data_IF_207499615734
#
_entry.id   IF_207499615734
#
_cell.length_a   1.000
_cell.length_b   1.000
_cell.length_c   1.000
_cell.angle_alpha   90.00
_cell.angle_beta   90.00
_cell.angle_gamma   90.00
#
_symmetry.space_group_name_H-M   'P 1'
#
loop_
_entity.id
_entity.type
_entity.pdbx_description
1 polymer ?
#
# COMPACT_ATOMS: atom_id res chain seq x y z
N UNK A 1 11.57 8.84 -2.69
CA UNK A 1 12.00 7.73 -2.87
C UNK A 1 10.67 7.08 -3.87
N UNK A 2 10.58 6.34 -4.73
CA UNK A 2 9.75 5.60 -5.46
C UNK A 2 9.23 4.58 -5.23
N UNK A 3 8.95 3.63 -4.76
CA UNK A 3 9.23 2.27 -5.11
C UNK A 3 7.63 1.68 -5.13
N UNK A 4 7.36 0.36 -4.93
CA UNK A 4 5.91 -0.54 -5.00
C UNK A 4 5.60 -0.84 -3.66
N UNK A 5 4.05 -0.75 -3.09
CA UNK A 5 4.05 -0.93 -1.98
C UNK A 5 4.20 -2.21 -1.04
N UNK A 6 5.10 -3.08 -1.45
CA UNK A 6 5.18 -4.30 -1.48
C UNK A 6 6.63 -4.40 -0.88
N UNK A 7 7.19 -3.44 -0.98
CA UNK A 7 8.76 -2.99 -0.55
C UNK A 7 8.80 -2.23 0.64
N UNK A 8 7.36 -1.69 1.10
CA UNK A 8 7.76 -0.67 2.30
C UNK A 8 7.33 -1.77 3.34
N UNK A 9 8.62 -1.18 4.53
CA UNK A 9 8.80 -1.62 5.47
C UNK A 9 7.66 -1.29 6.62
N UNK A 10 7.26 -2.31 7.90
CA UNK A 10 6.11 -1.92 8.86
C UNK A 10 6.72 -0.78 9.47
N UNK A 11 5.82 0.44 9.74
CA UNK A 11 6.34 1.58 10.28
C UNK A 11 6.45 2.62 9.54
N UNK A 12 6.73 2.32 8.28
CA UNK A 12 7.20 2.91 6.79
C UNK A 12 5.67 3.67 6.10
N UNK A 13 5.69 4.96 5.55
CA UNK A 13 4.30 4.83 4.58
C UNK A 13 4.91 5.71 3.44
N UNK A 14 3.92 6.51 2.82
CA UNK A 14 4.02 7.37 2.14
C UNK A 14 3.06 7.72 1.28
N UNK A 15 2.63 8.23 0.02
CA UNK A 15 1.96 8.88 -0.66
C UNK A 15 1.29 7.72 -1.68
N UNK A 16 0.38 7.27 -2.23
CA UNK A 16 0.23 6.42 -3.60
C UNK A 16 0.21 7.39 -4.44
N UNK A 17 1.19 7.08 -5.32
CA UNK A 17 1.23 7.77 -7.05
C UNK A 17 0.33 7.08 -8.28
N UNK A 18 0.50 6.09 -7.59
CA UNK A 18 -0.59 5.48 -8.90
C UNK A 18 -0.72 3.76 -8.56
N UNK A 19 -2.09 3.60 -9.22
CA UNK A 19 -2.39 1.94 -9.03
C UNK A 19 -2.13 1.41 -10.41
N UNK A 20 -1.70 0.06 -10.34
CA UNK A 20 -0.93 -0.06 -12.02
C UNK A 20 -2.45 -1.75 -12.10
N UNK A 21 -2.01 -2.78 -12.61
CA UNK A 21 -3.23 -3.70 -12.68
C UNK A 21 -3.83 -3.78 -13.89
N UNK A 22 -4.69 -3.99 -14.31
CA UNK A 22 -6.01 -3.97 -14.85
C UNK A 22 -7.66 -4.96 -14.54
N UNK A 23 -8.22 -4.25 -15.29
CA UNK A 23 -9.72 -4.79 -14.88
C UNK A 23 -10.06 -4.82 -13.71
N UNK A 24 -10.15 -6.11 -13.04
CA UNK A 24 -10.86 -6.35 -12.40
C UNK A 24 -9.88 -5.88 -10.94
N UNK A 25 -8.65 -6.39 -10.96
CA UNK A 25 -7.78 -5.98 -10.27
C UNK A 25 -7.73 -4.60 -9.91
N UNK A 26 -7.56 -3.63 -10.47
CA UNK A 26 -7.16 -2.31 -10.36
C UNK A 26 -8.69 -1.87 -9.77
N UNK A 27 -9.93 -1.87 -10.47
CA UNK A 27 -11.20 -1.53 -9.65
C UNK A 27 -11.50 -2.10 -8.47
N UNK A 28 -10.63 -3.06 -8.26
CA UNK A 28 -11.00 -3.68 -6.62
C UNK A 28 -9.70 -2.61 -5.82
N UNK A 29 -9.09 -2.68 -5.89
CA UNK A 29 -7.73 -1.88 -5.04
C UNK A 29 -8.08 -0.33 -5.33
N UNK A 30 -8.93 0.34 -6.32
CA UNK A 30 -9.46 1.64 -5.58
C UNK A 30 -10.63 1.34 -4.63
N UNK A 31 -11.46 0.97 -5.39
CA UNK A 31 -12.55 0.87 -4.43
C UNK A 31 -12.00 0.68 -2.58
N UNK A 32 -11.19 -0.15 -2.34
CA UNK A 32 -10.69 -0.29 -1.28
C UNK A 32 -9.74 0.91 -0.67
N UNK A 33 -10.20 1.80 -1.27
CA UNK A 33 -9.67 3.33 -1.12
C UNK A 33 -8.03 3.56 -1.17
N UNK A 34 -7.03 2.99 -2.09
CA UNK A 34 -6.20 2.22 -2.97
C UNK A 34 -5.82 3.40 -3.82
N UNK A 35 -5.86 4.86 -3.89
CA UNK A 35 -6.16 5.74 -4.68
C UNK A 35 -5.02 6.72 -4.57
N UNK A 36 -4.77 7.30 -6.22
CA UNK A 36 -3.62 8.49 -5.96
C UNK A 36 -4.10 9.38 -5.22
N UNK A 37 -3.09 10.04 -4.26
CA UNK A 37 -2.88 10.88 -3.42
C UNK A 37 -2.99 10.69 -1.81
N UNK A 38 -3.69 9.28 -1.97
CA UNK A 38 -3.71 8.73 -0.56
C UNK A 38 -2.64 8.53 0.34
N UNK A 39 -2.60 8.77 1.54
CA UNK A 39 -1.70 8.91 2.74
C UNK A 39 -1.66 7.20 3.16
N UNK A 40 -0.71 5.96 2.80
CA UNK A 40 -0.85 4.92 3.75
C UNK A 40 0.23 4.75 4.57
N UNK A 41 -0.04 3.69 5.89
CA UNK A 41 0.82 3.44 6.60
C UNK A 41 1.42 2.05 6.13
N UNK A 42 2.23 1.53 6.76
CA UNK A 42 2.34 -0.10 6.06
C UNK A 42 2.70 -1.03 7.87
N UNK A 43 1.66 -1.66 8.61
CA UNK A 43 1.56 -1.59 9.91
C UNK A 43 2.52 -3.19 10.29
N UNK A 44 1.95 -3.91 9.80
CA UNK A 44 2.92 -5.31 9.90
C UNK A 44 2.79 -5.98 8.39
N UNK A 45 3.51 -7.07 8.77
CA UNK A 45 3.54 -8.06 7.70
C UNK A 45 3.47 -9.21 8.27
N UNK A 46 2.56 -10.09 7.71
CA UNK A 46 2.57 -11.42 8.27
C UNK A 46 3.96 -12.38 8.39
N UNK A 47 4.25 -12.74 9.61
CA UNK A 47 5.30 -13.41 10.00
C UNK A 47 5.75 -14.71 8.67
N UNK A 48 5.19 -15.15 7.69
CA UNK A 48 5.63 -15.52 6.44
C UNK A 48 5.68 -14.81 5.32
N UNK A 49 5.51 -13.56 5.48
CA UNK A 49 5.62 -12.38 4.15
C UNK A 49 4.20 -11.65 3.60
N UNK A 50 3.41 -12.45 3.92
CA UNK A 50 1.98 -12.37 3.12
C UNK A 50 0.84 -12.80 3.68
N UNK A 51 -0.02 -12.08 4.35
CA UNK A 51 -0.27 -10.76 3.83
C UNK A 51 0.15 -9.22 4.03
N UNK A 52 0.48 -7.93 3.92
CA UNK A 52 0.64 -7.23 4.72
C UNK A 52 -0.35 -6.46 5.39
N UNK A 53 -0.34 -5.50 6.20
CA UNK A 53 -1.53 -5.06 6.77
C UNK A 53 -1.01 -3.22 6.85
N UNK A 54 -2.31 -2.63 6.58
CA UNK A 54 -2.00 -0.92 6.51
C UNK A 54 -2.95 -0.22 6.60
N UNK A 55 -2.78 0.88 7.14
CA UNK A 55 -3.41 1.60 7.56
C UNK A 55 -3.59 2.95 6.52
N UNK A 56 -5.27 3.33 6.61
CA UNK A 56 -4.94 4.91 5.83
C UNK A 56 -6.54 4.88 5.89
N UNK A 57 -6.51 6.23 6.19
CA UNK A 57 -7.94 7.11 6.18
C UNK A 57 -8.92 6.66 7.63
N UNK A 58 -7.87 6.07 8.39
CA UNK A 58 -8.87 5.76 9.69
C UNK A 58 -9.36 4.44 9.56
N UNK A 59 -8.49 3.73 9.00
CA UNK A 59 -9.09 2.04 9.31
C UNK A 59 -7.77 1.05 8.23
N UNK A 60 -7.67 0.20 8.81
CA UNK A 60 -6.99 -0.75 8.64
C UNK A 60 -7.22 -1.95 7.74
N UNK A 61 -6.24 -2.55 6.48
CA UNK A 61 -6.68 -3.08 5.74
C UNK A 61 -5.90 -4.14 5.09
N UNK A 62 -5.37 -5.33 4.79
CA UNK A 62 -4.85 -6.36 4.40
C UNK A 62 -4.62 -6.57 2.72
N UNK A 63 -3.39 -6.57 2.22
CA UNK A 63 -3.50 -6.64 1.02
C UNK A 63 -2.41 -7.55 0.89
N UNK A 64 -2.87 -8.83 -0.21
CA UNK A 64 -1.41 -9.43 -0.32
C UNK A 64 -0.42 -8.83 -1.70
N UNK A 65 0.90 -9.40 -1.26
CA UNK A 65 2.07 -8.57 -1.76
C UNK A 65 1.65 -8.20 -3.06
N UNK A 66 1.23 -9.97 -3.80
CA UNK A 66 1.30 -9.41 -5.43
C UNK A 66 0.86 -8.40 -5.81
N UNK A 67 -0.61 -8.28 -4.88
CA UNK A 67 -1.34 -7.17 -4.96
C UNK A 67 -0.98 -5.67 -5.22
N UNK A 68 -0.40 -5.70 -4.06
CA UNK A 68 0.64 -4.55 -3.52
C UNK A 68 1.50 -4.11 -4.38
N UNK A 69 2.34 -4.83 -5.29
CA UNK A 69 3.35 -4.75 -5.91
C UNK A 69 2.74 -3.85 -7.29
N UNK A 70 1.39 -3.95 -7.17
CA UNK A 70 1.20 -3.22 -8.53
C UNK A 70 0.84 -1.53 -8.10
N UNK A 71 1.09 -1.23 -7.17
CA UNK A 71 0.45 0.30 -6.04
C UNK A 71 2.03 1.01 -6.08
N UNK A 72 2.14 1.95 -6.89
CA UNK A 72 3.82 2.76 -6.58
C UNK A 72 3.37 3.98 -5.71
N UNK A 73 4.26 3.98 -4.67
CA UNK A 73 4.86 4.99 -3.73
C UNK A 73 5.63 5.61 -3.62
N UNK A 74 5.32 6.94 -3.37
CA UNK A 74 6.09 8.37 -3.20
C UNK A 74 6.94 7.70 -1.66
N UNK A 75 7.81 7.34 -0.88
CA UNK A 75 8.03 6.71 0.51
C UNK A 75 8.04 8.11 1.35
N UNK A 76 7.82 8.46 2.43
CA UNK A 76 7.99 9.49 3.35
C UNK A 76 8.57 8.57 4.93
N UNK A 77 9.70 8.99 4.90
CA UNK A 77 10.24 8.35 6.26
C UNK A 77 10.51 9.03 6.88
N UNK A 78 9.25 9.85 7.27
CA UNK A 78 8.41 10.67 8.35
C UNK A 78 7.86 9.75 9.57
N UNK A 79 8.38 10.72 10.01
CA UNK A 79 8.03 10.16 11.28
C UNK A 79 7.13 10.97 12.25
N UNK A 80 6.47 10.86 12.32
CA UNK A 80 5.82 11.48 13.39
C UNK A 80 5.98 11.88 14.34
#
# INVERSE_FOLDING_TARGET
MMTTLDKIRPGMGGIIQSVGGQGALRRRLLDMGLTPKTKIQVTKIAPMGDPMELYLRGYVLTLRLQDAAEIEVLVKEEVL
#
